data_IF_691521223476
#
_entry.id   IF_691521223476
#
_cell.length_a   1.000
_cell.length_b   1.000
_cell.length_c   1.000
_cell.angle_alpha   90.00
_cell.angle_beta   90.00
_cell.angle_gamma   90.00
#
_symmetry.space_group_name_H-M   'P 1'
#
loop_
_entity.id
_entity.type
_entity.pdbx_description
1 polymer ?
#
# COMPACT_ATOMS: atom_id res chain seq x y z
N UNK A 1 -12.80 5.21 15.81
CA UNK A 1 -13.17 5.40 14.19
C UNK A 1 -11.91 4.46 14.03
N UNK A 2 -11.50 3.38 13.67
CA UNK A 2 -10.32 2.48 13.53
C UNK A 2 -9.32 3.55 12.51
N UNK A 3 -8.18 3.67 13.12
CA UNK A 3 -7.27 4.49 12.01
C UNK A 3 -6.49 3.70 11.04
N UNK A 4 -6.84 2.27 10.92
CA UNK A 4 -6.10 1.13 9.98
C UNK A 4 -7.69 0.81 9.31
N UNK A 5 -7.10 0.24 8.27
CA UNK A 5 -8.32 -0.55 6.92
C UNK A 5 -8.66 -1.35 8.18
N UNK A 6 -9.95 -1.72 8.02
CA UNK A 6 -10.82 -2.51 8.71
C UNK A 6 -10.49 -3.54 8.90
N UNK A 7 -10.14 -4.61 7.68
CA UNK A 7 -9.83 -6.03 6.99
C UNK A 7 -8.57 -6.25 8.03
N UNK A 8 -7.44 -5.68 8.01
CA UNK A 8 -5.80 -5.74 8.91
C UNK A 8 -6.34 -5.10 10.45
N UNK A 9 -7.33 -4.24 10.43
CA UNK A 9 -7.00 -4.36 11.78
C UNK A 9 -7.79 -5.22 12.56
N UNK A 10 -8.58 -5.80 12.00
CA UNK A 10 -9.02 -7.20 13.09
C UNK A 10 -8.58 -8.47 12.96
N UNK A 11 -7.93 -8.82 11.72
CA UNK A 11 -6.75 -9.67 11.96
C UNK A 11 -5.61 -9.59 13.21
N UNK A 12 -4.88 -8.48 12.89
CA UNK A 12 -4.13 -7.60 14.04
C UNK A 12 -4.93 -7.46 15.64
N UNK A 13 -6.00 -7.56 15.87
CA UNK A 13 -6.54 -7.73 16.71
C UNK A 13 -6.73 -8.84 17.20
N UNK A 14 -7.36 -10.22 16.72
CA UNK A 14 -7.43 -11.46 17.38
C UNK A 14 -5.79 -12.13 17.22
N UNK A 15 -4.77 -11.74 16.93
CA UNK A 15 -3.50 -12.26 17.69
C UNK A 15 -2.91 -10.81 18.23
N UNK A 16 -3.85 -9.98 18.70
CA UNK A 16 -3.23 -9.08 19.43
C UNK A 16 -1.74 -8.33 19.16
N UNK A 17 -1.27 -7.64 18.19
CA UNK A 17 -0.62 -7.07 17.55
C UNK A 17 -0.79 -5.91 17.02
N UNK A 18 -2.09 -5.36 17.47
CA UNK A 18 -2.24 -4.16 16.97
C UNK A 18 -0.98 -2.91 17.22
N UNK A 19 -0.70 -3.08 18.72
CA UNK A 19 0.32 -2.16 19.32
C UNK A 19 1.27 -2.63 18.73
N UNK A 20 2.05 -3.20 17.75
CA UNK A 20 3.02 -3.87 17.59
C UNK A 20 3.99 -2.99 16.64
N UNK A 21 3.13 -2.01 15.90
CA UNK A 21 3.98 -0.98 15.12
C UNK A 21 4.35 0.34 15.91
N UNK A 22 5.07 1.29 15.21
CA UNK A 22 5.47 2.58 15.70
C UNK A 22 4.31 3.24 14.52
N UNK A 23 3.39 3.09 14.00
CA UNK A 23 2.48 3.09 13.23
C UNK A 23 0.98 3.62 13.63
N UNK A 24 0.85 2.88 14.46
CA UNK A 24 -0.64 2.64 15.25
C UNK A 24 0.08 3.51 16.57
N UNK A 25 0.84 3.41 17.26
CA UNK A 25 0.85 4.37 18.19
C UNK A 25 0.75 5.82 17.72
N UNK A 26 1.95 6.13 16.47
CA UNK A 26 1.73 7.56 16.40
C UNK A 26 0.23 7.94 15.47
N UNK A 27 -0.87 6.89 15.06
CA UNK A 27 -1.78 7.55 14.45
C UNK A 27 -3.23 7.50 16.06
N UNK A 28 -2.91 6.85 17.04
CA UNK A 28 -2.81 7.30 18.57
C UNK A 28 -2.90 8.14 18.83
N UNK A 29 -1.78 8.86 19.22
CA UNK A 29 -1.15 10.22 19.10
C UNK A 29 -1.87 11.18 18.50
N UNK A 30 -2.34 10.83 16.89
CA UNK A 30 -2.43 11.76 16.07
C UNK A 30 -3.78 12.23 16.91
N UNK A 31 -5.01 10.95 17.12
CA UNK A 31 -6.31 10.96 17.14
C UNK A 31 -6.66 11.84 18.51
N UNK A 32 -5.67 11.75 19.75
CA UNK A 32 -5.79 12.69 21.18
C UNK A 32 -5.88 13.61 20.94
N UNK A 33 -5.00 14.21 20.06
CA UNK A 33 -5.09 15.57 19.28
C UNK A 33 -6.10 16.26 18.24
N UNK A 34 -6.77 15.37 17.75
CA UNK A 34 -7.95 15.77 16.59
C UNK A 34 -8.79 16.35 17.44
N UNK A 35 -9.32 16.01 18.56
CA UNK A 35 -10.60 16.54 19.38
C UNK A 35 -10.41 17.87 20.25
N UNK A 36 -9.59 18.57 20.29
CA UNK A 36 -9.67 19.55 21.11
C UNK A 36 -9.49 21.23 20.62
N UNK A 37 -9.85 21.18 19.45
CA UNK A 37 -10.46 22.20 18.31
C UNK A 37 -11.30 23.50 19.38
N UNK A 38 -11.40 24.13 19.58
CA UNK A 38 -12.03 25.23 20.08
C UNK A 38 -11.96 26.15 19.01
N UNK A 39 -13.29 26.94 18.44
CA UNK A 39 -13.40 27.54 17.17
C UNK A 39 -12.84 28.00 16.15
N UNK A 40 -13.70 27.71 15.15
CA UNK A 40 -13.16 27.86 13.79
C UNK A 40 -13.66 28.75 13.11
N UNK A 41 -12.83 29.66 13.19
CA UNK A 41 -12.31 30.93 12.13
C UNK A 41 -12.55 30.49 10.96
N UNK A 42 -12.82 30.13 9.57
CA UNK A 42 -12.19 29.66 8.18
C UNK A 42 -12.70 30.52 7.45
N UNK A 43 -12.86 31.86 7.67
CA UNK A 43 -13.36 33.20 6.81
C UNK A 43 -12.39 33.25 4.81
N UNK A 44 -11.31 32.95 5.65
CA UNK A 44 -10.13 32.94 4.33
C UNK A 44 -10.69 31.66 3.68
N UNK A 45 -11.13 30.47 3.92
CA UNK A 45 -11.55 29.88 2.70
C UNK A 45 -12.63 30.66 1.71
N UNK A 46 -13.31 31.40 2.09
CA UNK A 46 -14.20 32.14 1.38
C UNK A 46 -13.78 32.02 -0.32
N UNK A 47 -12.33 32.52 -0.37
CA UNK A 47 -11.79 33.12 -0.91
C UNK A 47 -11.44 31.67 -2.69
N UNK A 48 -11.77 30.80 -1.97
CA UNK A 48 -12.22 29.57 -2.68
C UNK A 48 -13.09 28.68 -2.65
N UNK A 49 -12.66 27.67 -3.93
CA UNK A 49 -14.15 27.18 -4.73
C UNK A 49 -14.21 25.92 -3.91
N UNK A 50 -14.68 26.04 -2.48
CA UNK A 50 -14.19 24.63 -1.84
C UNK A 50 -16.01 24.52 -1.41
N UNK A 51 -16.65 23.26 -2.00
CA UNK A 51 -17.85 22.40 -1.87
C UNK A 51 -18.07 22.12 -0.39
N UNK A 52 -17.13 21.80 0.62
CA UNK A 52 -17.43 21.42 1.89
C UNK A 52 -16.35 22.38 2.54
N UNK A 53 -16.70 23.48 2.58
CA UNK A 53 -15.85 24.42 3.62
C UNK A 53 -15.52 23.80 4.98
N UNK A 54 -16.95 23.27 5.65
CA UNK A 54 -16.76 22.65 7.23
C UNK A 54 -15.78 21.83 7.37
N UNK A 55 -15.41 20.78 6.31
CA UNK A 55 -14.62 19.77 6.64
C UNK A 55 -13.03 20.11 6.16
N UNK A 56 -13.00 20.98 5.42
CA UNK A 56 -11.84 21.30 4.98
C UNK A 56 -10.89 22.30 6.15
N UNK A 57 -11.77 23.05 6.88
CA UNK A 57 -11.99 24.07 7.53
C UNK A 57 -11.37 23.13 9.01
N UNK A 58 -12.33 22.03 9.15
CA UNK A 58 -11.90 21.19 10.54
C UNK A 58 -10.12 20.70 10.79
N UNK A 59 -10.06 19.95 9.31
CA UNK A 59 -8.91 19.26 8.84
C UNK A 59 -7.47 20.63 8.76
N UNK A 60 -8.15 21.49 8.51
CA UNK A 60 -6.51 22.64 8.59
C UNK A 60 -6.37 22.91 10.11
N UNK A 61 -7.27 23.16 10.64
CA UNK A 61 -7.04 23.45 11.99
C UNK A 61 -6.30 21.87 12.50
N UNK A 62 -6.83 20.99 12.68
CA UNK A 62 -5.89 20.15 13.05
C UNK A 62 -4.39 19.74 12.80
N UNK A 63 -4.38 20.02 11.28
CA UNK A 63 -3.15 20.10 10.75
C UNK A 63 -2.25 21.18 11.40
N UNK A 64 -2.97 22.56 11.38
CA UNK A 64 -2.25 23.55 12.07
C UNK A 64 -1.67 23.46 13.22
N UNK A 65 -2.15 22.80 14.26
CA UNK A 65 -2.30 22.64 15.92
C UNK A 65 -0.84 21.42 15.47
N UNK A 66 -1.41 20.45 14.83
CA UNK A 66 -0.37 19.33 14.99
C UNK A 66 0.90 19.75 14.36
N UNK A 67 1.12 20.67 13.26
CA UNK A 67 2.35 21.48 12.91
C UNK A 67 3.14 22.51 13.58
N UNK A 68 2.43 22.98 14.63
CA UNK A 68 2.89 23.46 15.93
C UNK A 68 3.92 23.15 16.51
N UNK A 69 3.33 21.92 16.86
CA UNK A 69 4.17 20.78 17.59
C UNK A 69 5.09 19.95 17.31
N UNK A 70 5.41 20.38 15.68
CA UNK A 70 5.56 19.09 14.63
C UNK A 70 7.54 18.58 14.96
N UNK A 71 8.12 19.97 14.94
CA UNK A 71 9.57 19.75 15.58
C UNK A 71 9.80 19.16 16.80
N UNK A 72 9.14 19.33 18.00
CA UNK A 72 9.36 18.95 19.23
C UNK A 72 8.53 17.56 20.03
N UNK A 73 7.36 17.46 18.88
CA UNK A 73 6.40 16.06 19.03
C UNK A 73 6.49 14.94 18.48
N UNK A 74 6.20 15.32 17.00
CA UNK A 74 5.47 14.50 15.95
C UNK A 74 7.01 13.82 15.03
N UNK A 75 7.74 15.07 14.63
CA UNK A 75 8.92 15.04 13.57
C UNK A 75 9.85 13.51 13.88
N UNK A 76 10.37 13.69 15.31
CA UNK A 76 11.19 12.60 15.88
C UNK A 76 10.51 11.67 16.95
N UNK A 77 9.44 10.98 16.50
CA UNK A 77 8.48 10.59 17.53
C UNK A 77 8.83 8.54 17.50
N UNK A 78 9.34 8.62 18.32
CA UNK A 78 9.90 7.23 19.09
C UNK A 78 11.26 7.21 18.34
N UNK A 79 12.41 7.85 17.81
CA UNK A 79 13.44 7.97 16.21
C UNK A 79 13.17 7.93 15.48
N UNK A 80 11.81 7.81 15.26
CA UNK A 80 11.27 7.65 13.53
C UNK A 80 11.93 9.11 12.50
N UNK A 81 12.59 8.59 11.42
CA UNK A 81 13.10 9.35 10.33
C UNK A 81 11.60 10.89 10.22
N UNK A 82 12.00 12.15 10.32
CA UNK A 82 11.04 13.08 9.93
C UNK A 82 9.92 12.77 8.77
N UNK A 83 10.73 12.51 8.08
CA UNK A 83 9.97 11.85 6.76
C UNK A 83 9.19 11.01 6.79
N UNK A 84 9.59 9.60 7.63
CA UNK A 84 8.39 8.20 7.68
C UNK A 84 7.22 8.86 8.89
N UNK A 85 7.53 10.03 9.88
CA UNK A 85 6.43 10.10 10.52
C UNK A 85 5.37 11.31 10.08
N UNK A 86 6.05 12.30 8.82
CA UNK A 86 5.44 12.80 8.05
C UNK A 86 4.71 11.81 6.67
N UNK A 87 4.89 10.91 6.17
CA UNK A 87 4.32 10.29 5.76
C UNK A 87 3.26 9.30 6.40
N UNK A 88 3.17 9.06 7.35
CA UNK A 88 2.16 8.42 8.83
C UNK A 88 1.08 9.74 8.55
N UNK A 89 1.47 10.82 9.22
CA UNK A 89 0.59 11.77 8.80
C UNK A 89 -0.09 12.07 7.37
N UNK A 90 0.27 12.11 6.44
CA UNK A 90 -0.29 11.89 5.54
C UNK A 90 -1.36 10.91 5.05
N UNK A 91 -1.06 9.40 5.29
CA UNK A 91 -1.92 8.32 5.17
C UNK A 91 -3.15 8.59 6.51
N UNK A 92 -2.98 9.06 7.45
CA UNK A 92 -3.84 9.37 8.56
C UNK A 92 -4.72 10.13 7.94
N UNK A 93 -4.09 11.20 7.14
CA UNK A 93 -5.17 12.18 6.48
C UNK A 93 -5.94 12.08 5.63
N UNK A 94 -5.75 10.85 4.42
CA UNK A 94 -6.42 10.21 3.56
C UNK A 94 -7.67 9.60 4.14
N UNK A 95 -7.87 9.07 5.04
CA UNK A 95 -8.73 8.77 5.94
C UNK A 95 -9.47 9.36 6.56
N UNK A 96 -9.12 10.72 6.71
CA UNK A 96 -9.76 11.63 7.04
C UNK A 96 -11.01 12.21 5.96
N UNK A 97 -10.04 12.28 4.86
CA UNK A 97 -10.42 13.01 3.81
C UNK A 97 -11.48 11.98 2.95
N UNK A 98 -11.22 10.66 3.30
CA UNK A 98 -11.74 9.76 2.46
C UNK A 98 -13.91 9.40 2.84
N UNK A 99 -13.52 9.45 4.46
CA UNK A 99 -15.50 9.53 5.42
C UNK A 99 -16.20 10.89 5.09
N UNK A 100 -15.75 12.04 4.72
CA UNK A 100 -16.06 13.52 4.89
C UNK A 100 -17.11 13.53 3.73
N UNK A 101 -17.39 12.55 2.59
CA UNK A 101 -18.17 12.63 1.51
C UNK A 101 -17.08 13.96 0.19
N UNK A 102 -15.48 14.33 1.04
CA UNK A 102 -15.06 15.48 -0.11
C UNK A 102 -14.89 15.03 -1.16
N UNK A 103 -15.04 16.16 -1.89
CA UNK A 103 -14.75 16.14 -4.01
C UNK A 103 -13.16 16.10 -3.99
N UNK A 104 -12.25 15.79 -5.31
CA UNK A 104 -11.46 15.76 -5.66
C UNK A 104 -10.86 16.83 -5.86
N UNK A 105 -11.61 18.04 -5.66
CA UNK A 105 -10.82 19.24 -5.80
C UNK A 105 -10.73 19.79 -4.27
N UNK A 106 -11.58 19.15 -3.66
CA UNK A 106 -11.68 20.02 -2.16
C UNK A 106 -10.13 19.50 -1.90
N UNK A 107 -9.78 17.75 -1.79
CA UNK A 107 -8.63 17.29 -1.15
C UNK A 107 -7.65 18.04 -2.02
N UNK A 108 -7.50 18.20 -3.40
CA UNK A 108 -6.55 19.12 -3.91
C UNK A 108 -6.62 20.17 -3.04
N UNK A 109 -7.80 20.97 -2.48
CA UNK A 109 -7.38 22.56 -2.06
C UNK A 109 -6.95 22.19 -0.46
N UNK A 110 -7.00 21.00 -0.06
CA UNK A 110 -6.50 20.82 1.44
C UNK A 110 -5.15 21.20 1.49
N UNK A 111 -4.35 19.65 0.26
CA UNK A 111 -3.50 20.21 0.30
C UNK A 111 -2.50 21.19 0.17
N UNK A 112 -2.45 22.19 -1.01
CA UNK A 112 -2.87 23.47 -1.30
C UNK A 112 -2.46 24.14 0.14
N UNK A 113 -3.54 24.17 0.87
CA UNK A 113 -3.84 24.72 2.21
C UNK A 113 -2.95 24.39 2.74
N UNK A 114 -2.86 23.64 3.14
CA UNK A 114 -1.23 22.62 4.02
C UNK A 114 0.23 23.02 3.44
N UNK A 115 0.00 22.66 2.36
CA UNK A 115 1.46 23.98 1.62
C UNK A 115 1.71 25.13 1.88
N UNK A 116 0.64 26.00 1.98
CA UNK A 116 1.05 27.39 2.78
C UNK A 116 1.09 27.16 3.94
N UNK A 117 0.20 26.74 4.93
CA UNK A 117 0.80 26.54 6.20
C UNK A 117 1.82 26.49 6.78
N UNK A 118 2.65 25.25 5.80
CA UNK A 118 4.00 25.43 5.92
C UNK A 118 4.93 26.62 5.39
N UNK A 119 4.73 26.91 4.44
CA UNK A 119 5.91 28.19 3.70
C UNK A 119 5.61 29.54 4.59
N UNK A 120 4.68 29.91 5.00
CA UNK A 120 4.28 30.95 6.18
C UNK A 120 4.85 30.57 7.20
N UNK A 121 5.40 29.96 7.95
CA UNK A 121 5.68 29.25 9.30
C UNK A 121 7.43 28.75 8.73
N UNK A 122 8.00 29.30 8.02
CA UNK A 122 9.10 29.07 7.33
C UNK A 122 10.82 28.88 8.61
N UNK A 123 10.50 28.65 9.62
CA UNK A 123 11.53 28.84 10.84
C UNK A 123 11.16 27.15 11.34
N UNK A 124 10.67 26.36 10.95
CA UNK A 124 10.31 24.72 11.11
C UNK A 124 11.49 24.08 10.51
N UNK A 125 12.17 23.54 11.74
CA UNK A 125 12.96 22.24 11.53
C UNK A 125 13.16 21.46 10.76
N UNK A 126 12.09 20.57 10.59
CA UNK A 126 11.50 19.54 9.96
C UNK A 126 10.62 19.49 8.94
N UNK A 127 10.60 19.49 7.31
CA UNK A 127 9.82 19.75 6.23
C UNK A 127 8.69 18.43 6.84
N UNK A 128 7.05 18.81 6.69
CA UNK A 128 6.35 17.99 6.15
C UNK A 128 5.45 18.77 5.88
N UNK A 129 4.83 18.26 4.47
CA UNK A 129 3.22 18.42 3.97
C UNK A 129 3.87 17.29 2.82
N UNK A 130 2.72 17.08 1.87
CA UNK A 130 2.24 16.15 0.70
C UNK A 130 2.90 16.78 -0.21
N UNK A 131 3.93 16.64 -1.13
CA UNK A 131 4.81 17.10 -2.14
C UNK A 131 3.70 16.83 -3.60
N UNK A 132 3.21 15.36 -3.82
CA UNK A 132 2.26 14.98 -4.69
C UNK A 132 0.67 14.88 -4.35
N UNK A 133 0.15 16.17 -4.76
CA UNK A 133 -1.18 16.14 -3.85
C UNK A 133 -2.36 16.33 -4.63
N UNK A 134 -2.19 16.83 -6.16
CA UNK A 134 -3.05 16.81 -6.92
C UNK A 134 -3.52 15.60 -7.64
N UNK A 135 -5.10 15.70 -7.93
CA UNK A 135 -6.02 14.91 -8.40
C UNK A 135 -6.45 13.43 -7.94
N UNK A 136 -5.99 13.50 -7.23
CA UNK A 136 -6.38 11.99 -5.97
C UNK A 136 -7.87 11.84 -5.79
N UNK A 137 -8.86 11.08 -6.67
CA UNK A 137 -9.76 10.32 -5.64
C UNK A 137 -9.86 9.56 -4.91
N UNK A 138 -11.54 9.58 -3.92
CA UNK A 138 -11.32 9.16 -2.49
C UNK A 138 -10.85 7.63 -2.82
N UNK A 139 -11.32 6.98 -3.86
CA UNK A 139 -10.34 5.11 -3.55
C UNK A 139 -9.22 4.98 -4.17
N UNK A 140 -8.29 6.01 -4.47
CA UNK A 140 -6.47 6.18 -4.70
C UNK A 140 -6.18 6.29 -3.63
N UNK A 141 -7.33 7.43 -1.98
CA UNK A 141 -6.25 7.52 -1.14
C UNK A 141 -7.22 6.49 -0.28
N UNK A 142 -8.05 5.54 -0.13
CA UNK A 142 -8.27 4.34 0.12
C UNK A 142 -6.87 3.40 0.19
N UNK A 143 -7.26 2.89 -1.14
CA UNK A 143 -5.89 1.89 -1.47
C UNK A 143 -4.46 2.32 -1.53
N UNK A 144 -4.08 3.78 -1.45
CA UNK A 144 -2.75 4.27 -1.06
C UNK A 144 -2.39 3.94 0.39
N UNK A 145 -3.49 4.14 1.41
CA UNK A 145 -3.86 3.54 3.05
C UNK A 145 -3.85 2.50 2.85
N UNK A 146 -4.10 1.56 2.38
CA UNK A 146 -4.54 0.19 2.91
C UNK A 146 -3.25 -0.54 2.49
N UNK A 147 -2.64 -0.12 1.32
CA UNK A 147 -1.66 -0.94 0.89
C UNK A 147 -0.49 0.01 2.33
N UNK A 148 0.01 1.04 2.14
CA UNK A 148 0.54 1.46 3.11
C UNK A 148 0.44 0.99 4.59
N UNK A 149 -0.11 0.96 5.43
CA UNK A 149 -0.62 0.11 6.33
C UNK A 149 -0.19 -1.35 6.84
N UNK A 150 -0.76 -2.04 5.79
CA UNK A 150 -0.20 -3.28 5.49
C UNK A 150 1.44 -3.73 5.08
N UNK A 151 1.55 -3.12 4.95
CA UNK A 151 3.87 -2.85 4.82
C UNK A 151 4.57 -2.44 5.47
N UNK A 152 3.68 -1.38 6.88
CA UNK A 152 4.42 -1.48 7.95
C UNK A 152 3.87 -2.69 8.75
N UNK A 153 2.66 -2.85 8.57
CA UNK A 153 2.71 -4.40 9.51
C UNK A 153 3.00 -5.54 9.46
N UNK A 154 3.62 -5.59 8.22
CA UNK A 154 3.81 -7.12 7.25
C UNK A 154 4.89 -7.93 8.51
N UNK A 155 5.78 -7.35 8.88
CA UNK A 155 7.03 -7.88 9.66
C UNK A 155 5.88 -8.77 11.06
N UNK A 156 5.39 -7.49 11.37
CA UNK A 156 4.85 -8.44 12.68
C UNK A 156 3.61 -9.38 12.33
N UNK A 157 2.57 -9.21 11.03
CA UNK A 157 2.15 -10.51 10.42
C UNK A 157 2.97 -11.73 9.93
N UNK A 158 4.24 -11.43 9.50
CA UNK A 158 4.94 -12.81 8.87
C UNK A 158 5.53 -13.38 10.26
N UNK A 159 5.88 -12.90 11.67
CA UNK A 159 6.32 -13.42 12.50
C UNK A 159 5.03 -14.13 13.16
N UNK A 160 3.66 -13.83 13.45
CA UNK A 160 2.92 -14.84 13.15
C UNK A 160 2.58 -16.24 12.13
N UNK A 161 3.04 -15.26 11.04
CA UNK A 161 2.73 -16.57 10.41
C UNK A 161 4.09 -18.03 10.21
N UNK A 162 4.64 -17.37 11.07
CA UNK A 162 5.60 -18.29 11.21
C UNK A 162 5.60 -19.30 12.63
N UNK A 163 4.35 -18.85 13.28
CA UNK A 163 3.86 -19.42 14.96
C UNK A 163 3.32 -21.20 14.30
N UNK A 164 3.63 -22.76 14.71
CA UNK A 164 3.51 -23.60 14.58
C UNK A 164 1.74 -23.88 14.49
N UNK A 165 0.82 -22.72 15.60
CA UNK A 165 -0.60 -22.88 15.40
C UNK A 165 -1.04 -21.92 14.67
N UNK A 166 -0.73 -21.06 14.10
CA UNK A 166 -1.76 -20.33 13.38
C UNK A 166 -2.74 -20.25 13.06
N UNK A 167 -3.75 -19.88 14.28
CA UNK A 167 -5.25 -20.40 14.02
C UNK A 167 -6.19 -18.98 12.79
N UNK A 168 -4.99 -18.02 12.34
CA UNK A 168 -5.59 -17.04 11.67
C UNK A 168 -4.62 -17.46 10.12
N UNK A 169 -3.88 -18.70 10.07
CA UNK A 169 -3.37 -18.81 9.06
C UNK A 169 -4.34 -18.46 7.75
N UNK A 170 -5.56 -19.32 7.64
CA UNK A 170 -6.50 -18.81 6.05
C UNK A 170 -6.67 -17.49 6.02
N UNK A 171 -6.83 -16.71 7.25
CA UNK A 171 -7.43 -15.22 7.18
C UNK A 171 -6.06 -14.54 6.89
N UNK A 172 -4.67 -14.80 7.65
CA UNK A 172 -4.05 -13.97 6.55
C UNK A 172 -3.74 -14.04 5.27
N UNK A 173 -4.03 -15.56 5.25
CA UNK A 173 -3.47 -15.88 3.51
C UNK A 173 -4.80 -14.92 2.38
N UNK A 174 -5.97 -15.21 3.09
CA UNK A 174 -7.04 -14.15 2.32
C UNK A 174 -6.90 -13.30 2.40
N UNK A 175 -6.24 -12.60 3.33
CA UNK A 175 -5.96 -10.91 3.43
C UNK A 175 -4.50 -10.25 2.33
N UNK A 176 -3.77 -10.93 2.15
CA UNK A 176 -2.61 -11.42 1.43
C UNK A 176 -3.23 -11.40 -0.21
N UNK A 177 -3.91 -12.33 -0.47
CA UNK A 177 -4.45 -12.12 -1.58
C UNK A 177 -5.18 -10.91 -1.75
N UNK A 178 -5.98 -10.17 -1.22
CA UNK A 178 -6.70 -9.13 -1.54
C UNK A 178 -5.49 -8.14 -1.80
N UNK A 179 -4.26 -8.16 -1.12
CA UNK A 179 -3.15 -6.54 -1.20
C UNK A 179 -2.92 -7.02 -2.21
N UNK A 180 -2.21 -7.89 -2.78
CA UNK A 180 -1.46 -8.43 -3.74
C UNK A 180 -2.46 -8.46 -5.26
N UNK A 181 -3.79 -8.70 -5.29
CA UNK A 181 -4.37 -8.19 -6.14
C UNK A 181 -4.61 -6.76 -6.19
N UNK A 182 -4.72 -6.04 -5.29
CA UNK A 182 -4.58 -4.49 -5.29
C UNK A 182 -3.22 -3.86 -5.76
N UNK A 183 -2.23 -4.21 -5.57
CA UNK A 183 -0.62 -4.18 -5.78
C UNK A 183 -1.12 -4.07 -7.16
N UNK A 184 -1.88 -5.90 -8.01
CA UNK A 184 -1.47 -5.72 -9.21
C UNK A 184 -2.20 -4.42 -10.23
N UNK A 185 -3.44 -4.03 -9.50
CA UNK A 185 -4.18 -2.96 -10.15
C UNK A 185 -3.43 -1.62 -9.81
N UNK A 186 -3.07 -1.43 -8.67
CA UNK A 186 -2.45 -0.04 -8.99
C UNK A 186 -1.60 0.09 -9.75
N UNK A 187 -0.11 -1.25 -9.71
CA UNK A 187 0.33 -1.19 -11.19
C UNK A 187 0.15 -0.61 -12.63
N UNK A 188 -1.02 -1.15 -13.03
CA UNK A 188 -1.87 -0.73 -14.16
C UNK A 188 -3.08 0.28 -14.23
N UNK A 189 -2.68 1.41 -13.18
CA UNK A 189 -3.32 2.28 -13.40
C UNK A 189 -2.65 3.13 -14.27
N UNK A 190 -3.22 4.45 -14.89
CA UNK A 190 -3.08 4.71 -15.89
C UNK A 190 -2.30 5.81 -15.83
N UNK A 191 -2.03 6.14 -14.69
CA UNK A 191 -1.16 7.73 -14.18
C UNK A 191 -0.11 6.75 -13.17
N UNK A 192 0.85 6.16 -13.56
CA UNK A 192 2.15 5.78 -12.95
C UNK A 192 2.47 6.66 -11.69
N UNK A 193 2.12 7.92 -11.89
CA UNK A 193 2.25 9.08 -10.60
C UNK A 193 1.54 8.49 -9.26
N UNK A 194 -0.43 8.32 -9.51
CA UNK A 194 -0.72 7.61 -8.73
C UNK A 194 -0.30 6.96 -7.70
N UNK A 195 0.38 5.78 -7.87
CA UNK A 195 0.55 4.84 -6.50
C UNK A 195 1.85 4.89 -6.40
N UNK A 196 3.04 5.53 -6.86
CA UNK A 196 4.76 5.75 -6.95
C UNK A 196 5.24 5.26 -5.65
N UNK A 197 4.61 6.17 -5.15
CA UNK A 197 5.57 5.78 -3.48
C UNK A 197 4.89 4.27 -3.07
N UNK A 198 4.12 3.83 -2.85
CA UNK A 198 3.35 2.61 -2.46
C UNK A 198 3.68 1.43 -3.37
N UNK A 199 3.54 1.66 -4.63
CA UNK A 199 4.41 0.60 -5.22
C UNK A 199 5.67 0.44 -5.04
N UNK A 200 7.03 1.19 -5.06
CA UNK A 200 8.01 1.37 -4.54
C UNK A 200 8.52 0.90 -3.26
N UNK A 201 7.99 1.13 -1.99
CA UNK A 201 7.99 0.56 -1.07
C UNK A 201 7.25 -1.20 -1.11
N UNK A 202 6.13 -1.59 -1.76
CA UNK A 202 6.05 -2.84 -1.89
C UNK A 202 7.23 -3.43 -2.68
N UNK A 203 7.63 -3.36 -3.77
CA UNK A 203 8.76 -3.74 -4.32
C UNK A 203 10.02 -3.96 -4.06
N UNK A 204 9.99 -3.09 -2.77
CA UNK A 204 11.51 -3.22 -2.08
C UNK A 204 11.25 -4.28 -0.85
N UNK A 205 10.29 -5.06 -0.64
CA UNK A 205 9.67 -5.77 0.31
C UNK A 205 9.89 -7.11 -0.47
N UNK A 206 9.08 -7.31 -1.38
CA UNK A 206 8.61 -8.52 -2.09
C UNK A 206 9.72 -8.84 -2.84
N UNK A 207 10.51 -8.26 -3.89
CA UNK A 207 11.17 -8.34 -5.12
C UNK A 207 12.81 -9.20 -4.88
N UNK A 208 12.96 -9.29 -3.82
CA UNK A 208 13.98 -10.11 -3.06
C UNK A 208 12.82 -11.70 -2.99
N UNK A 209 13.38 -12.38 -4.07
CA UNK A 209 12.22 -13.90 -4.01
C UNK A 209 12.02 -14.55 -2.60
N UNK A 210 12.99 -13.96 -1.71
CA UNK A 210 13.04 -14.75 -0.61
C UNK A 210 11.31 -14.41 0.37
N UNK A 211 11.08 -13.68 0.00
CA UNK A 211 9.36 -12.94 0.94
C UNK A 211 8.61 -13.63 0.02
N UNK A 212 8.49 -13.52 -1.25
CA UNK A 212 7.97 -14.38 -1.67
C UNK A 212 8.03 -16.07 -1.81
N UNK A 213 8.79 -16.30 -1.32
CA UNK A 213 8.83 -17.84 -1.36
C UNK A 213 8.33 -18.14 -0.10
N UNK A 214 8.52 -17.59 1.20
CA UNK A 214 7.70 -17.31 2.75
C UNK A 214 6.86 -17.32 2.53
N UNK A 215 5.68 -16.60 1.92
CA UNK A 215 4.65 -16.78 1.77
C UNK A 215 3.68 -17.74 0.60
N UNK A 216 4.55 -18.06 -0.36
CA UNK A 216 4.02 -19.22 -1.11
C UNK A 216 4.32 -20.80 0.06
N UNK A 217 5.33 -20.54 0.63
CA UNK A 217 5.16 -21.85 1.54
C UNK A 217 4.12 -21.72 2.49
N UNK A 218 3.70 -20.58 3.18
CA UNK A 218 2.16 -20.16 4.09
C UNK A 218 1.84 -20.77 3.47
N UNK A 219 1.16 -19.78 2.47
CA UNK A 219 -0.24 -19.34 1.54
C UNK A 219 0.21 -20.48 0.25
N UNK A 220 -0.15 -21.32 -0.14
CA UNK A 220 -0.30 -21.95 -1.55
C UNK A 220 -1.61 -21.30 -2.30
N UNK A 221 -1.26 -20.71 -3.14
CA UNK A 221 -2.35 -21.18 -4.30
C UNK A 221 -2.42 -19.90 -4.73
N UNK A 222 -1.56 -18.21 -3.76
CA UNK A 222 -2.03 -17.35 -4.20
C UNK A 222 -1.38 -16.44 -5.52
N UNK A 223 -0.70 -17.72 -6.26
CA UNK A 223 0.18 -17.50 -7.54
C UNK A 223 1.29 -16.16 -7.21
N UNK A 224 1.50 -16.17 -6.44
CA UNK A 224 3.00 -14.99 -6.00
C UNK A 224 4.09 -14.88 -6.91
N UNK A 225 4.26 -16.09 -7.69
CA UNK A 225 5.23 -16.16 -9.16
C UNK A 225 4.87 -15.02 -9.42
N UNK A 226 3.57 -14.71 -9.74
CA UNK A 226 3.26 -14.33 -11.53
C UNK A 226 2.76 -12.55 -10.65
N UNK A 227 3.29 -12.13 -9.66
CA UNK A 227 3.11 -10.80 -9.07
C UNK A 227 3.59 -9.76 -10.16
N UNK A 228 4.60 -9.70 -10.34
CA UNK A 228 5.59 -8.79 -11.09
C UNK A 228 5.49 -9.43 -12.50
N UNK A 229 5.08 -10.20 -12.92
CA UNK A 229 4.66 -10.56 -14.26
C UNK A 229 3.74 -9.35 -14.95
N UNK A 230 4.65 -8.60 -16.62
CA UNK A 230 4.27 -7.59 -16.77
C UNK A 230 3.02 -8.46 -17.79
N UNK A 231 2.93 -9.62 -17.81
CA UNK A 231 1.95 -10.92 -19.11
C UNK A 231 0.54 -10.71 -18.59
N UNK A 232 0.34 -10.41 -17.61
CA UNK A 232 -0.61 -10.62 -16.58
C UNK A 232 -1.56 -9.83 -15.98
N UNK A 233 -2.89 -9.41 -16.25
CA UNK A 233 -3.34 -7.90 -15.33
C UNK A 233 -4.18 -8.71 -13.82
N UNK A 234 -4.36 -9.99 -13.92
CA UNK A 234 -4.65 -10.52 -12.35
C UNK A 234 -3.20 -11.13 -12.03
N UNK A 235 -3.81 -11.80 -10.53
CA UNK A 235 -2.34 -11.87 -9.53
C UNK A 235 -2.15 -13.42 -10.06
N UNK A 236 -4.11 -14.10 -10.41
CA UNK A 236 -3.90 -15.42 -10.93
C UNK A 236 -4.74 -15.42 -12.08
N UNK A 237 -4.39 -15.24 -13.12
CA UNK A 237 -5.10 -15.33 -14.78
C UNK A 237 -5.87 -16.53 -14.61
N UNK A 238 -5.23 -17.33 -13.84
CA UNK A 238 -5.60 -19.39 -14.39
C UNK A 238 -6.90 -19.62 -13.90
N UNK A 239 -7.32 -19.17 -12.49
CA UNK A 239 -8.68 -18.83 -11.68
C UNK A 239 -9.77 -19.49 -12.28
N UNK A 240 -10.01 -18.20 -13.20
CA UNK A 240 -11.09 -17.91 -14.44
C UNK A 240 -11.26 -19.00 -15.56
N UNK A 241 -10.35 -19.66 -15.66
CA UNK A 241 -10.57 -20.68 -16.75
C UNK A 241 -11.02 -21.82 -16.64
N UNK A 242 -11.97 -22.47 -17.56
CA UNK A 242 -12.88 -23.50 -17.27
C UNK A 242 -11.49 -24.47 -17.43
N UNK A 243 -11.94 -25.64 -16.66
CA UNK A 243 -10.59 -26.92 -16.65
C UNK A 243 -10.77 -27.57 -18.28
N UNK A 244 -9.43 -26.79 -18.98
CA UNK A 244 -9.01 -27.42 -20.49
C UNK A 244 -9.60 -26.37 -21.76
N UNK A 245 -9.40 -25.20 -20.86
CA UNK A 245 -8.89 -23.93 -21.39
C UNK A 245 -7.51 -23.41 -22.17
N UNK A 246 -6.50 -23.83 -20.49
CA UNK A 246 -5.05 -23.90 -20.20
C UNK A 246 -4.51 -24.78 -21.25
N UNK A 247 -5.13 -26.45 -21.73
CA UNK A 247 -4.27 -27.61 -22.13
C UNK A 247 -3.99 -26.39 -24.43
N UNK A 248 -5.51 -26.16 -24.66
CA UNK A 248 -5.28 -25.19 -25.78
C UNK A 248 -4.72 -23.89 -25.89
N UNK A 249 -4.71 -23.60 -24.89
CA UNK A 249 -3.78 -22.30 -25.00
C UNK A 249 -2.29 -22.58 -25.08
N UNK A 250 -1.38 -23.40 -24.10
CA UNK A 250 -0.04 -23.74 -24.24
C UNK A 250 -0.01 -24.87 -25.57
N UNK A 251 -0.82 -25.79 -26.05
CA UNK A 251 -0.81 -26.71 -27.14
C UNK A 251 -0.25 -25.53 -28.47
N UNK A 252 -1.03 -24.09 -28.29
CA UNK A 252 -1.17 -23.01 -29.70
C UNK A 252 0.38 -22.81 -29.60
N UNK A 253 1.01 -22.21 -28.24
CA UNK A 253 2.43 -22.35 -28.17
C UNK A 253 3.32 -22.73 -29.01
N UNK A 254 3.47 -24.53 -28.34
CA UNK A 254 4.18 -25.27 -29.02
C UNK A 254 3.99 -25.86 -30.27
N UNK A 255 2.73 -25.61 -30.89
CA UNK A 255 2.54 -25.58 -31.87
C UNK A 255 3.58 -24.60 -33.26
N UNK A 256 3.87 -23.46 -32.85
CA UNK A 256 4.40 -22.72 -33.37
C UNK A 256 6.27 -22.74 -32.90
N UNK A 257 6.74 -23.44 -32.74
CA UNK A 257 7.88 -24.33 -32.45
C UNK A 257 8.36 -25.30 -33.90
N UNK A 258 7.49 -25.36 -34.34
CA UNK A 258 7.44 -26.59 -35.93
C UNK A 258 7.70 -25.51 -36.55
N UNK A 259 8.19 -24.54 -36.26
CA UNK A 259 8.15 -22.80 -37.65
C UNK A 259 9.95 -22.87 -37.96
N UNK A 260 10.92 -23.30 -36.24
CA UNK A 260 11.95 -23.35 -36.93
C UNK A 260 12.80 -24.49 -37.75
N UNK A 261 12.69 -24.29 -38.79
CA UNK A 261 13.72 -24.95 -40.29
C UNK A 261 15.02 -24.15 -40.09
N UNK A 262 15.70 -24.68 -38.96
CA UNK A 262 16.95 -24.68 -39.05
C UNK A 262 17.24 -26.30 -39.17
N UNK A 263 18.11 -26.34 -40.13
CA UNK A 263 19.13 -27.67 -40.14
C UNK A 263 19.87 -27.13 -38.88
N UNK A 264 19.97 -27.98 -37.89
CA UNK A 264 20.95 -28.38 -37.03
C UNK A 264 20.91 -30.38 -37.85
N UNK A 265 22.41 -30.41 -37.96
CA UNK A 265 22.66 -31.86 -38.01
C UNK A 265 22.46 -32.51 -36.65
N UNK A 266 21.47 -33.76 -36.20
CA UNK A 266 21.60 -34.29 -35.60
C UNK A 266 23.20 -35.20 -35.62
N UNK A 267 23.61 -34.64 -34.34
CA UNK A 267 24.99 -35.49 -34.16
C UNK A 267 24.50 -36.60 -33.18
N UNK A 268 24.67 -37.49 -33.33
CA UNK A 268 24.61 -38.97 -32.69
C UNK A 268 25.37 -38.99 -31.95
N UNK A 269 25.06 -39.07 -30.91
CA UNK A 269 25.89 -39.32 -29.52
C UNK A 269 25.65 -37.86 -28.11
N UNK A 270 24.82 -38.36 -27.08
CA UNK A 270 25.00 -38.41 -25.94
C UNK A 270 23.54 -38.84 -25.12
N UNK A 271 23.22 -40.07 -24.91
CA UNK A 271 22.52 -40.96 -24.10
C UNK A 271 23.43 -40.61 -22.93
N UNK A 272 22.93 -39.99 -21.37
CA UNK A 272 23.54 -39.85 -20.75
C UNK A 272 23.73 -38.38 -19.97
N UNK A 273 23.15 -37.56 -19.60
CA UNK A 273 22.73 -36.71 -18.59
C UNK A 273 21.50 -36.03 -18.29
N UNK A 274 20.80 -37.60 -17.18
CA UNK A 274 19.46 -37.17 -16.61
C UNK A 274 19.63 -38.71 -15.44
N UNK A 275 20.92 -38.01 -14.27
CA UNK A 275 20.63 -38.62 -13.50
C UNK A 275 21.62 -38.77 -12.16
N UNK A 276 22.22 -37.18 -12.05
CA UNK A 276 22.71 -36.78 -11.05
C UNK A 276 22.24 -35.30 -10.95
N UNK A 277 20.77 -35.60 -10.55
CA UNK A 277 20.02 -33.94 -9.50
C UNK A 277 19.52 -34.39 -8.61
N UNK A 278 19.73 -35.63 -7.94
CA UNK A 278 19.08 -36.09 -6.65
C UNK A 278 19.67 -37.36 -5.75
N UNK A 279 21.34 -36.07 -5.39
CA UNK A 279 21.76 -36.54 -4.18
C UNK A 279 22.38 -35.31 -3.23
#
# INVERSE_FOLDING_TARGET
MNTIDPGLYELLKKDSIVNGTKLYKFYELLEKHYGVSTIRNCDYLDKYSIKDKSVICELLEVVKNILEKWDGTYAKYEELNPNKTCAYLNYWLYNKLFYKDTSPCDIDMFYYLWYKLYIDKSQRKYKCYNEKYYGFIKEELDNKKKLFDFLEYYNSIKDKMKEPKDKQKNNYCSYLKVIFELYKEMEQTNDPHTYKDEIELFRRIFFDNKELHFLEEKCPDLCLGLVFSDKYKTLCPFEKMAPGEFEKANLKSCANLDSINGRGKVGENNENVLLDALL
#
